data_IF_103720617221
#
_entry.id   IF_103720617221
#
_cell.length_a   1.000
_cell.length_b   1.000
_cell.length_c   1.000
_cell.angle_alpha   90.00
_cell.angle_beta   90.00
_cell.angle_gamma   90.00
#
_symmetry.space_group_name_H-M   'P 1'
#
loop_
_entity.id
_entity.type
_entity.pdbx_description
1 polymer ?
#
# COMPACT_ATOMS: atom_id res chain seq x y z
N UNK A 1 26.80 -1.04 -24.20
CA UNK A 1 26.35 -0.16 -25.84
C UNK A 1 24.89 0.49 -25.17
N UNK A 2 24.70 1.85 -25.01
CA UNK A 2 23.63 2.73 -24.82
C UNK A 2 22.70 2.45 -25.84
N UNK A 3 21.61 2.00 -25.12
CA UNK A 3 20.32 1.70 -25.44
C UNK A 3 19.37 3.19 -25.83
N UNK A 4 18.85 3.50 -26.83
CA UNK A 4 18.37 4.23 -27.22
C UNK A 4 17.25 4.42 -27.94
N UNK A 5 16.03 4.78 -27.93
CA UNK A 5 14.76 4.70 -28.68
C UNK A 5 14.85 6.15 -29.42
N UNK A 6 14.22 6.38 -30.76
CA UNK A 6 14.25 7.33 -31.00
C UNK A 6 12.78 7.15 -32.24
N UNK A 7 12.14 8.58 -31.13
CA UNK A 7 10.63 8.41 -31.41
C UNK A 7 10.01 10.37 -31.84
N UNK A 8 8.86 10.24 -32.67
CA UNK A 8 8.67 11.78 -32.88
C UNK A 8 7.71 12.11 -31.99
N UNK A 9 7.52 13.42 -32.07
CA UNK A 9 6.30 14.17 -31.03
C UNK A 9 5.75 13.69 -31.04
N UNK A 10 4.91 13.74 -32.53
CA UNK A 10 3.41 13.39 -32.93
C UNK A 10 3.15 11.88 -33.12
N UNK A 11 4.21 11.17 -32.64
CA UNK A 11 4.02 9.41 -32.36
C UNK A 11 4.37 9.27 -31.09
N UNK A 12 4.87 10.05 -29.59
CA UNK A 12 4.79 10.22 -29.25
C UNK A 12 3.20 10.76 -28.10
N UNK A 13 3.01 11.95 -28.86
CA UNK A 13 1.31 12.06 -28.48
C UNK A 13 0.65 10.88 -28.93
N UNK A 14 0.48 10.49 -30.09
CA UNK A 14 -0.43 9.61 -30.53
C UNK A 14 -0.66 7.97 -29.45
N UNK A 15 0.98 7.70 -28.46
CA UNK A 15 0.48 7.09 -27.76
C UNK A 15 0.56 7.16 -26.27
N UNK A 16 0.36 8.13 -25.62
CA UNK A 16 -0.17 9.03 -24.75
C UNK A 16 -1.39 8.99 -24.62
N UNK A 17 -1.71 9.45 -25.93
CA UNK A 17 -3.65 9.15 -26.26
C UNK A 17 -3.96 8.18 -26.49
N UNK A 18 -3.44 6.97 -26.78
CA UNK A 18 -3.67 5.76 -27.43
C UNK A 18 -3.96 4.70 -25.78
N UNK A 19 -2.99 4.93 -25.14
CA UNK A 19 -2.53 3.93 -23.88
C UNK A 19 -1.77 4.75 -22.58
N UNK A 20 -2.76 3.79 -21.69
CA UNK A 20 -2.26 4.39 -20.28
C UNK A 20 -0.13 4.69 -19.76
N UNK A 21 -0.07 5.91 -19.23
CA UNK A 21 1.01 6.25 -19.26
C UNK A 21 1.98 4.69 -18.52
N UNK A 22 1.30 4.31 -17.74
CA UNK A 22 1.80 3.19 -16.81
C UNK A 22 2.28 1.90 -18.13
N UNK A 23 1.70 1.87 -19.12
CA UNK A 23 2.26 0.88 -20.21
C UNK A 23 3.28 1.24 -21.00
N UNK A 24 3.26 2.77 -21.12
CA UNK A 24 4.30 2.97 -21.99
C UNK A 24 5.29 3.18 -21.16
N UNK A 25 5.69 3.85 -19.99
CA UNK A 25 6.72 3.66 -19.22
C UNK A 25 7.68 2.53 -19.18
N UNK A 26 6.95 1.12 -18.99
CA UNK A 26 7.54 -0.17 -19.44
C UNK A 26 7.81 -0.26 -20.38
N UNK A 27 7.25 0.11 -21.13
CA UNK A 27 7.94 -0.09 -23.11
C UNK A 27 9.22 0.74 -23.37
N UNK A 28 8.98 2.52 -22.44
CA UNK A 28 10.44 3.49 -22.85
C UNK A 28 11.17 2.91 -22.03
N UNK A 29 11.25 1.60 -20.72
CA UNK A 29 11.56 1.72 -19.67
C UNK A 29 11.72 2.64 -18.89
N UNK A 30 11.38 3.42 -18.42
CA UNK A 30 11.47 5.18 -17.65
C UNK A 30 10.12 4.72 -16.37
N UNK A 31 10.17 5.75 -15.47
CA UNK A 31 9.69 5.78 -14.49
C UNK A 31 8.16 6.82 -14.76
N UNK A 32 7.03 7.12 -14.48
CA UNK A 32 5.67 8.03 -15.13
C UNK A 32 6.78 9.28 -15.06
N UNK A 33 7.20 9.85 -13.91
CA UNK A 33 7.93 10.92 -13.74
C UNK A 33 8.78 11.57 -14.82
N UNK A 34 9.55 10.45 -15.35
CA UNK A 34 10.96 10.23 -16.21
C UNK A 34 10.12 10.45 -18.12
N UNK A 35 8.70 10.10 -18.14
CA UNK A 35 7.92 10.19 -19.39
C UNK A 35 6.62 11.46 -19.26
N UNK A 36 6.73 12.13 -17.95
CA UNK A 36 6.37 13.02 -18.16
C UNK A 36 7.07 14.41 -18.22
N UNK A 37 8.07 14.46 -17.89
CA UNK A 37 9.50 15.44 -17.95
C UNK A 37 9.76 15.39 -19.86
N UNK A 38 10.04 14.57 -20.19
CA UNK A 38 9.97 14.27 -21.69
C UNK A 38 8.54 14.89 -22.20
N UNK A 39 7.40 14.71 -21.93
CA UNK A 39 6.17 15.30 -22.51
C UNK A 39 5.90 16.77 -22.22
N UNK A 40 6.29 16.83 -20.97
CA UNK A 40 6.18 18.50 -20.94
C UNK A 40 7.50 19.17 -21.82
N UNK A 41 8.43 18.95 -21.12
CA UNK A 41 9.68 19.46 -22.36
C UNK A 41 9.36 19.50 -23.76
N UNK A 42 8.86 18.59 -24.17
CA UNK A 42 8.22 18.83 -25.87
C UNK A 42 7.15 18.96 -26.39
N UNK A 43 6.12 19.88 -25.03
CA UNK A 43 4.86 20.50 -25.00
C UNK A 43 4.20 19.33 -25.63
N UNK A 44 4.23 18.26 -25.11
CA UNK A 44 3.14 17.20 -25.62
C UNK A 44 2.18 17.24 -24.30
N UNK A 45 0.47 17.36 -24.80
CA UNK A 45 -0.09 17.53 -23.91
C UNK A 45 -0.64 15.99 -23.39
N UNK A 46 -0.78 15.60 -22.23
CA UNK A 46 -1.33 14.50 -21.06
C UNK A 46 -2.69 14.92 -21.01
N UNK A 47 -3.25 12.93 -21.40
CA UNK A 47 -4.67 13.24 -20.72
C UNK A 47 -4.79 13.30 -19.33
N UNK A 48 -5.63 14.21 -19.00
CA UNK A 48 -6.15 14.44 -17.66
C UNK A 48 -6.50 13.27 -16.37
N UNK A 49 -6.44 13.88 -15.57
CA UNK A 49 -6.67 12.12 -14.69
C UNK A 49 -8.41 11.99 -14.75
N UNK A 50 -8.23 11.13 -14.58
CA UNK A 50 -9.83 10.20 -14.68
C UNK A 50 -10.18 10.14 -16.60
N UNK A 51 -8.96 10.85 -17.48
CA UNK A 51 -9.25 10.59 -19.02
C UNK A 51 -9.81 8.82 -19.30
N UNK A 52 -8.56 7.87 -18.87
CA UNK A 52 -8.71 6.32 -18.96
C UNK A 52 -10.22 5.88 -17.95
N UNK A 53 -10.35 6.25 -17.32
CA UNK A 53 -11.68 5.42 -16.83
C UNK A 53 -12.60 6.03 -16.89
N UNK A 54 -12.67 7.28 -18.00
CA UNK A 54 -13.92 7.54 -18.64
C UNK A 54 -14.08 6.69 -20.09
N UNK A 55 -12.86 6.15 -20.72
CA UNK A 55 -12.85 5.51 -21.74
C UNK A 55 -13.30 4.19 -21.25
N UNK A 56 -12.87 3.58 -20.30
CA UNK A 56 -13.15 2.29 -19.64
C UNK A 56 -15.06 1.83 -19.96
N UNK A 57 -15.60 3.28 -19.17
CA UNK A 57 -16.59 3.05 -18.77
C UNK A 57 -17.92 3.81 -20.19
N UNK A 58 -16.99 3.37 -21.51
CA UNK A 58 -17.83 4.01 -22.79
C UNK A 58 -18.24 5.57 -22.82
N UNK A 59 -17.98 6.47 -21.77
CA UNK A 59 -18.14 7.85 -21.50
C UNK A 59 -17.37 8.47 -22.64
N UNK A 60 -17.94 9.90 -23.26
CA UNK A 60 -17.25 10.61 -23.78
C UNK A 60 -16.28 11.24 -23.10
N UNK A 61 -14.85 11.11 -23.80
CA UNK A 61 -13.66 12.31 -23.64
C UNK A 61 -13.21 13.42 -24.72
N UNK A 62 -12.67 14.44 -24.40
CA UNK A 62 -12.06 15.58 -25.17
C UNK A 62 -10.84 14.76 -25.14
N UNK A 63 -10.10 15.03 -26.53
CA UNK A 63 -8.53 14.86 -27.02
C UNK A 63 -8.02 16.36 -27.25
N UNK A 64 -6.80 16.38 -26.28
CA UNK A 64 -6.41 17.77 -26.22
C UNK A 64 -5.73 17.87 -27.41
N UNK A 65 -5.86 18.94 -28.30
CA UNK A 65 -5.44 18.87 -29.34
C UNK A 65 -3.31 18.93 -29.47
N UNK A 66 -2.69 18.70 -30.58
CA UNK A 66 -0.93 18.59 -30.05
C UNK A 66 -0.69 20.18 -30.39
N UNK A 67 -0.20 21.04 -29.47
CA UNK A 67 0.15 22.10 -30.07
C UNK A 67 0.78 22.39 -31.09
N UNK A 68 0.74 23.37 -32.10
CA UNK A 68 1.51 23.88 -33.35
C UNK A 68 3.21 23.85 -33.02
N UNK A 69 3.47 22.73 -32.87
CA UNK A 69 5.30 23.14 -33.05
C UNK A 69 6.01 21.78 -34.20
N UNK A 70 7.46 22.27 -33.93
CA UNK A 70 8.16 21.50 -34.67
C UNK A 70 7.85 19.56 -34.29
N UNK A 71 7.95 19.32 -35.86
CA UNK A 71 7.68 17.73 -34.99
C UNK A 71 8.98 16.75 -34.98
N UNK A 72 9.84 17.36 -33.76
CA UNK A 72 11.24 16.91 -33.74
C UNK A 72 11.39 15.06 -32.98
N UNK A 73 12.70 14.54 -33.57
CA UNK A 73 12.57 13.55 -33.20
C UNK A 73 13.57 13.53 -31.93
N UNK A 74 12.86 12.81 -30.61
CA UNK A 74 12.55 12.77 -29.21
C UNK A 74 13.48 11.52 -29.29
N UNK A 75 14.87 11.28 -28.26
CA UNK A 75 15.64 10.49 -27.99
C UNK A 75 15.38 9.98 -26.65
N UNK A 76 14.94 8.94 -26.46
CA UNK A 76 14.61 8.37 -25.39
C UNK A 76 16.12 7.58 -24.58
N UNK A 77 17.04 8.15 -24.06
CA UNK A 77 18.13 6.85 -23.26
C UNK A 77 17.25 5.71 -22.43
N UNK A 78 17.72 4.36 -23.10
CA UNK A 78 17.44 3.33 -22.46
C UNK A 78 18.72 2.76 -21.44
N UNK A 79 18.41 3.77 -20.37
CA UNK A 79 19.49 2.65 -18.79
C UNK A 79 19.84 0.98 -19.15
N UNK A 80 20.98 0.39 -19.72
CA UNK A 80 21.04 -0.51 -19.89
C UNK A 80 20.27 -1.39 -18.35
N UNK A 81 19.32 -1.95 -17.89
CA UNK A 81 19.07 -2.83 -17.26
C UNK A 81 19.92 -4.00 -16.66
N UNK A 82 20.70 -3.78 -15.55
CA UNK A 82 21.30 -4.67 -14.51
C UNK A 82 19.85 -5.57 -14.46
N UNK A 83 19.65 -6.25 -14.10
CA UNK A 83 18.90 -7.72 -14.20
C UNK A 83 18.49 -8.04 -12.92
N UNK A 84 17.30 -7.10 -12.60
CA UNK A 84 16.61 -6.71 -11.25
C UNK A 84 15.31 -7.05 -11.68
N UNK A 85 14.97 -8.32 -11.20
CA UNK A 85 13.42 -8.42 -10.83
C UNK A 85 12.60 -7.35 -10.13
N UNK A 86 11.87 -6.57 -11.61
CA UNK A 86 10.97 -5.58 -11.20
C UNK A 86 11.64 -4.76 -9.91
N UNK A 87 12.67 -4.01 -10.04
CA UNK A 87 12.63 -2.87 -9.36
C UNK A 87 11.76 -1.48 -9.94
N UNK A 88 10.31 -1.56 -9.38
CA UNK A 88 9.49 -0.54 -9.61
C UNK A 88 9.41 -0.05 -8.33
N UNK A 89 10.16 1.25 -7.75
CA UNK A 89 9.70 1.51 -6.19
C UNK A 89 8.24 2.48 -6.82
N UNK A 90 7.44 2.26 -5.88
CA UNK A 90 6.22 3.21 -6.10
C UNK A 90 6.14 4.44 -5.94
N UNK A 91 6.01 5.16 -7.46
CA UNK A 91 6.26 7.03 -7.44
C UNK A 91 5.65 7.53 -6.59
N UNK A 92 4.52 6.89 -5.77
CA UNK A 92 3.47 7.24 -4.89
C UNK A 92 3.36 5.87 -4.16
N UNK A 93 3.17 5.87 -2.90
CA UNK A 93 2.26 5.40 -1.72
C UNK A 93 1.12 4.91 -1.99
N UNK A 94 0.60 6.17 -2.91
CA UNK A 94 -0.67 6.02 -3.03
C UNK A 94 -1.70 4.68 -3.64
N UNK A 95 0.09 4.29 -5.22
CA UNK A 95 -0.61 2.85 -5.33
C UNK A 95 -0.02 1.42 -5.57
N UNK A 96 -0.39 1.16 -4.05
CA UNK A 96 0.54 0.34 -3.44
C UNK A 96 0.69 -0.68 -4.84
N UNK A 97 2.04 -1.54 -5.01
CA UNK A 97 2.44 -2.25 -6.27
C UNK A 97 1.79 -3.61 -6.01
N UNK A 98 0.98 -4.25 -7.05
CA UNK A 98 0.27 -5.57 -7.19
C UNK A 98 1.37 -6.72 -5.67
N UNK A 99 0.89 -6.64 -4.76
CA UNK A 99 1.50 -7.10 -3.64
C UNK A 99 0.99 -8.38 -3.17
N UNK A 100 1.27 -9.53 -3.85
CA UNK A 100 1.08 -10.74 -3.97
C UNK A 100 1.31 -11.28 -2.48
N UNK A 101 0.18 -11.15 -1.58
CA UNK A 101 0.19 -11.69 -0.08
C UNK A 101 -0.66 -12.62 -0.25
N UNK A 102 0.62 -13.81 -0.68
CA UNK A 102 -0.14 -15.07 -0.18
C UNK A 102 0.71 -15.36 1.25
N UNK A 103 -0.03 -15.71 2.40
CA UNK A 103 0.06 -15.47 3.67
C UNK A 103 0.45 -17.33 4.01
N UNK A 104 1.65 -17.51 4.17
CA UNK A 104 1.70 -18.86 4.61
C UNK A 104 1.52 -19.24 5.56
N UNK A 105 1.04 -20.56 6.06
CA UNK A 105 0.45 -20.88 7.05
C UNK A 105 1.50 -21.38 8.84
N UNK A 106 2.55 -20.79 8.35
CA UNK A 106 4.00 -20.96 9.23
C UNK A 106 4.83 -19.86 8.80
N UNK A 107 5.64 -19.59 9.80
CA UNK A 107 6.48 -18.21 9.98
C UNK A 107 7.71 -19.19 9.54
N UNK A 108 7.83 -18.51 8.80
CA UNK A 108 9.76 -19.08 8.22
C UNK A 108 11.03 -18.09 8.11
N UNK A 109 11.74 -18.29 8.43
CA UNK A 109 13.02 -16.60 8.51
C UNK A 109 12.19 -15.73 8.47
N UNK A 110 11.79 -15.50 9.99
CA UNK A 110 10.59 -13.75 9.90
C UNK A 110 11.67 -12.75 10.40
N UNK A 111 11.09 -11.22 9.92
CA UNK A 111 11.97 -10.26 10.27
C UNK A 111 12.00 -10.22 11.40
N UNK A 112 13.17 -9.60 12.13
CA UNK A 112 13.54 -9.28 12.92
C UNK A 112 12.64 -8.13 14.01
N UNK A 113 11.53 -7.10 12.94
CA UNK A 113 10.64 -6.62 13.82
C UNK A 113 9.29 -7.58 13.96
N UNK A 114 9.09 -8.45 13.43
CA UNK A 114 8.03 -9.60 13.70
C UNK A 114 8.52 -10.52 14.79
N UNK A 115 9.71 -10.88 15.11
CA UNK A 115 10.27 -11.73 16.17
C UNK A 115 10.26 -10.64 17.13
N UNK A 116 10.22 -9.64 17.23
CA UNK A 116 10.31 -8.39 18.45
C UNK A 116 8.83 -8.41 18.45
N UNK A 117 7.93 -8.14 17.69
CA UNK A 117 6.75 -8.42 18.03
C UNK A 117 5.69 -9.52 18.56
N UNK A 118 5.88 -10.66 18.05
CA UNK A 118 5.78 -12.00 18.25
C UNK A 118 6.38 -11.98 20.33
N UNK A 119 7.84 -11.65 20.15
CA UNK A 119 7.83 -11.63 21.67
C UNK A 119 7.20 -10.85 22.69
N UNK A 120 7.23 -9.45 22.11
CA UNK A 120 6.30 -8.98 22.97
C UNK A 120 4.57 -9.33 23.20
N UNK A 121 4.04 -9.76 22.42
CA UNK A 121 2.47 -9.97 22.61
C UNK A 121 2.41 -11.69 22.70
N UNK A 122 3.33 -12.58 22.91
CA UNK A 122 2.93 -13.91 23.50
C UNK A 122 2.54 -13.89 25.09
N UNK A 123 3.54 -13.10 25.72
CA UNK A 123 3.34 -13.38 27.20
C UNK A 123 2.44 -12.25 27.13
N UNK A 124 1.66 -11.29 27.32
CA UNK A 124 0.70 -11.04 27.02
C UNK A 124 -0.51 -11.84 27.65
N UNK A 125 -1.46 -10.69 29.05
CA UNK A 125 -2.84 -11.34 29.14
C UNK A 125 -3.83 -10.61 28.73
N UNK A 126 -5.35 -10.90 27.93
CA UNK A 126 -5.85 -9.87 28.01
C UNK A 126 -6.52 -9.04 28.56
N UNK A 127 -6.68 -7.76 28.15
CA UNK A 127 -6.72 -6.41 29.35
C UNK A 127 -7.88 -5.45 28.61
N UNK A 128 -8.05 -4.60 29.40
CA UNK A 128 -8.67 -3.68 28.83
C UNK A 128 -7.62 -3.05 28.13
N UNK A 129 -8.27 -2.28 27.06
CA UNK A 129 -7.50 -1.22 25.94
C UNK A 129 -8.62 -0.10 25.23
N UNK A 130 -8.44 1.09 25.66
CA UNK A 130 -9.75 2.16 24.71
C UNK A 130 -11.26 2.03 25.28
N UNK A 131 -11.62 1.37 25.87
CA UNK A 131 -13.00 0.64 26.05
C UNK A 131 -12.83 -0.80 25.52
N UNK A 132 -11.91 -1.28 25.05
CA UNK A 132 -12.13 -2.43 24.42
C UNK A 132 -11.40 -3.41 25.11
N UNK A 133 -12.26 -4.82 25.65
CA UNK A 133 -11.91 -5.97 26.18
C UNK A 133 -11.60 -6.69 25.80
N UNK A 134 -10.71 -7.83 26.51
CA UNK A 134 -10.50 -8.96 26.41
C UNK A 134 -9.12 -8.73 25.34
N UNK A 135 -8.23 -7.75 25.07
CA UNK A 135 -7.36 -7.45 23.64
C UNK A 135 -5.65 -7.41 24.36
N UNK A 136 -5.26 -7.90 23.37
CA UNK A 136 -3.46 -7.83 24.04
C UNK A 136 -2.90 -6.40 22.89
N UNK A 137 -2.45 -5.68 23.36
CA UNK A 137 -2.03 -4.83 22.70
C UNK A 137 -0.24 -4.74 22.86
N UNK A 138 0.37 -4.34 21.47
CA UNK A 138 1.96 -3.84 21.74
C UNK A 138 2.03 -2.46 22.74
N UNK A 139 3.51 -2.70 23.40
CA UNK A 139 4.05 -1.73 24.43
C UNK A 139 4.01 -0.53 23.69
N UNK A 140 3.48 0.67 24.04
CA UNK A 140 3.32 2.11 24.03
C UNK A 140 4.76 2.50 23.58
N UNK A 141 5.90 2.30 24.44
CA UNK A 141 6.86 2.57 24.65
C UNK A 141 8.13 2.08 23.35
N UNK A 142 8.07 0.68 23.42
CA UNK A 142 8.66 0.06 22.06
C UNK A 142 8.46 0.58 20.54
N UNK A 143 9.82 0.30 20.08
CA UNK A 143 9.79 0.45 18.69
C UNK A 143 9.35 -0.53 17.56
N UNK A 144 7.64 -0.65 17.97
CA UNK A 144 6.70 -2.13 17.24
C UNK A 144 5.97 -1.49 16.55
N UNK A 145 5.54 -2.51 15.74
CA UNK A 145 4.41 -2.46 14.68
C UNK A 145 2.80 -2.29 16.23
N UNK A 146 2.00 -1.40 15.20
CA UNK A 146 0.87 -1.60 16.36
C UNK A 146 0.12 -1.99 16.04
N UNK A 147 -0.42 -2.55 16.95
CA UNK A 147 -0.98 -3.82 17.03
C UNK A 147 -1.90 -4.37 18.32
N UNK A 148 -3.11 -4.26 17.81
CA UNK A 148 -4.34 -4.42 19.04
C UNK A 148 -5.61 -5.75 18.23
N UNK A 149 -5.17 -6.67 19.69
CA UNK A 149 -6.03 -7.92 18.92
C UNK A 149 -6.67 -8.81 20.09
N UNK A 150 -7.18 -9.60 19.61
CA UNK A 150 -7.34 -10.80 20.69
C UNK A 150 -6.04 -11.80 20.38
N UNK A 151 -6.27 -12.80 21.48
CA UNK A 151 -5.13 -13.80 21.83
C UNK A 151 -5.64 -15.25 20.60
N UNK A 152 -6.66 -14.72 20.10
CA UNK A 152 -7.09 -15.81 18.91
C UNK A 152 -6.75 -15.89 17.75
N UNK A 153 -6.53 -14.29 17.63
CA UNK A 153 -5.89 -13.54 16.63
C UNK A 153 -4.51 -13.89 16.25
N UNK A 154 -4.04 -13.83 17.69
CA UNK A 154 -2.25 -13.72 17.69
C UNK A 154 -1.35 -14.17 16.25
N UNK A 155 -1.29 -15.52 16.65
CA UNK A 155 -0.92 -16.31 14.95
C UNK A 155 -1.06 -15.28 13.47
N UNK A 156 -2.18 -14.94 13.41
CA UNK A 156 -2.76 -14.59 12.00
C UNK A 156 -2.25 -13.50 11.99
N UNK A 157 -1.95 -12.68 13.40
CA UNK A 157 -1.28 -11.30 12.80
C UNK A 157 0.23 -11.47 12.93
N UNK A 158 1.02 -11.97 13.64
CA UNK A 158 2.27 -12.16 13.32
C UNK A 158 2.56 -12.53 11.52
N UNK A 159 1.84 -13.55 11.36
CA UNK A 159 2.38 -14.37 9.84
C UNK A 159 1.82 -13.05 8.80
N UNK A 160 0.38 -12.04 9.47
CA UNK A 160 0.32 -11.18 8.41
C UNK A 160 1.49 -9.85 8.30
N UNK A 161 1.81 -9.53 9.85
CA UNK A 161 2.97 -8.56 9.70
C UNK A 161 3.89 -8.93 9.11
N UNK A 162 4.57 -9.96 8.88
CA UNK A 162 5.98 -10.88 8.27
C UNK A 162 5.75 -10.50 7.11
N UNK A 163 4.71 -11.34 6.41
CA UNK A 163 4.37 -11.33 4.75
C UNK A 163 4.32 -10.11 4.64
N UNK A 164 3.40 -8.46 4.95
CA UNK A 164 3.80 -7.94 4.64
C UNK A 164 4.99 -6.51 4.46
N UNK A 165 5.86 -6.76 5.29
CA UNK A 165 7.17 -6.59 5.96
C UNK A 165 8.43 -7.19 4.73
N UNK A 166 8.04 -8.70 4.64
CA UNK A 166 9.20 -8.80 3.77
C UNK A 166 8.62 -8.83 2.38
N UNK A 167 7.54 -8.39 1.82
CA UNK A 167 6.87 -8.41 1.17
C UNK A 167 7.62 -6.64 -0.11
N UNK A 168 7.15 -5.64 1.48
CA UNK A 168 7.59 -4.36 1.26
C UNK A 168 9.29 -4.44 1.31
N UNK A 169 10.07 -5.10 1.93
CA UNK A 169 11.21 -4.65 1.43
C UNK A 169 11.62 -5.60 -0.04
N UNK A 170 10.93 -6.34 -0.25
CA UNK A 170 11.43 -7.15 -1.33
C UNK A 170 10.81 -6.68 -3.09
N UNK A 171 9.94 -4.85 -2.82
CA UNK A 171 9.63 -4.16 -3.74
C UNK A 171 10.52 -2.71 -3.43
N UNK A 172 11.56 -3.14 -2.40
CA UNK A 172 12.19 -1.99 -2.08
C UNK A 172 12.28 -0.76 -1.33
N UNK A 173 10.87 -0.69 -0.87
CA UNK A 173 10.37 0.09 0.50
C UNK A 173 11.65 -0.21 1.47
N UNK A 174 11.86 1.17 2.14
CA UNK A 174 12.65 0.89 3.45
C UNK A 174 11.73 0.34 4.03
N UNK A 175 12.02 -0.29 5.13
CA UNK A 175 11.07 -0.86 6.46
C UNK A 175 11.36 -0.51 7.85
N UNK A 176 10.67 0.09 8.52
CA UNK A 176 11.49 0.38 10.03
C UNK A 176 10.28 0.68 10.90
N UNK A 177 10.26 0.56 12.55
CA UNK A 177 9.70 1.25 13.25
C UNK A 177 10.15 2.05 14.33
N UNK A 178 9.36 3.08 14.51
CA UNK A 178 9.45 3.77 15.92
C UNK A 178 8.45 3.75 16.83
N UNK A 179 8.50 4.62 17.83
CA UNK A 179 7.58 4.33 18.78
C UNK A 179 6.35 4.09 18.52
N UNK A 180 5.99 5.12 17.42
CA UNK A 180 4.34 5.32 16.64
C UNK A 180 4.03 4.22 15.88
N UNK A 181 5.00 2.97 15.87
CA UNK A 181 4.13 1.95 14.99
C UNK A 181 5.43 1.66 14.05
N UNK A 182 4.89 0.82 13.01
CA UNK A 182 5.69 0.08 11.77
C UNK A 182 5.38 1.67 11.06
N UNK A 183 6.66 1.60 10.07
CA UNK A 183 6.37 2.53 8.63
C UNK A 183 6.96 1.96 7.49
N UNK A 184 6.32 2.26 6.40
CA UNK A 184 7.40 1.83 5.13
C UNK A 184 7.53 3.29 4.24
N UNK A 185 9.08 2.97 3.50
CA UNK A 185 9.55 4.77 3.04
C UNK A 185 9.69 4.21 2.03
N UNK A 186 9.52 5.29 0.64
CA UNK A 186 9.96 4.52 -0.23
C UNK A 186 11.52 6.24 -0.36
N UNK A 187 11.77 5.86 -1.90
CA UNK A 187 12.83 6.83 -1.84
C UNK A 187 13.14 8.30 -1.75
N UNK A 188 11.85 8.64 -2.03
CA UNK A 188 11.54 9.91 -2.63
C UNK A 188 11.56 10.87 -0.81
N UNK A 189 11.37 9.97 0.78
CA UNK A 189 11.02 9.77 1.77
C UNK A 189 9.44 10.03 1.92
N UNK A 190 8.75 9.65 0.64
CA UNK A 190 7.43 9.53 1.18
C UNK A 190 7.46 8.50 2.22
N UNK A 191 6.54 8.44 3.57
CA UNK A 191 6.58 7.50 4.48
C UNK A 191 4.71 7.44 4.84
N UNK A 192 4.32 5.93 4.72
CA UNK A 192 2.80 5.69 5.46
C UNK A 192 3.23 4.54 6.68
N UNK A 193 2.78 5.01 7.80
CA UNK A 193 2.40 4.27 8.74
C UNK A 193 1.32 2.76 8.84
N UNK A 194 1.50 1.60 9.14
CA UNK A 194 0.94 0.85 8.83
C UNK A 194 0.64 -0.15 10.60
N UNK A 195 -0.55 -0.04 10.56
CA UNK A 195 -1.25 -0.59 11.68
C UNK A 195 -2.22 -2.03 11.64
N UNK A 196 -2.24 -2.98 12.66
CA UNK A 196 -3.33 -3.81 12.60
C UNK A 196 -4.41 -4.05 13.89
N UNK A 197 -5.07 -3.76 13.43
CA UNK A 197 -6.06 -4.38 14.58
C UNK A 197 -7.09 -5.03 14.54
N UNK A 198 -7.82 -5.76 15.59
CA UNK A 198 -9.29 -6.35 15.41
C UNK A 198 -9.92 -5.37 15.51
N UNK A 199 -11.22 -5.91 14.73
CA UNK A 199 -12.88 -4.94 14.86
C UNK A 199 -13.35 -5.63 16.17
N UNK A 200 -14.45 -4.95 16.87
CA UNK A 200 -15.05 -4.82 18.31
C UNK A 200 -16.61 -4.80 17.81
N UNK A 201 -17.27 -5.79 18.09
CA UNK A 201 -19.00 -5.55 18.51
C UNK A 201 -18.98 -4.80 20.16
N UNK A 202 -19.93 -3.83 19.76
CA UNK A 202 -20.46 -2.74 21.29
C UNK A 202 -21.16 -4.34 22.30
N UNK A 203 -21.05 -4.85 23.17
CA UNK A 203 -22.60 -5.55 24.08
C UNK A 203 -22.81 -4.64 24.95
N UNK A 204 -23.69 -4.49 25.48
CA UNK A 204 -24.39 -3.49 26.68
C UNK A 204 -24.30 -4.43 28.00
N UNK A 205 -22.88 -3.84 29.06
CA UNK A 205 -22.65 -5.06 29.99
C UNK A 205 -22.79 -4.47 31.59
N UNK A 206 -23.95 -4.88 31.90
CA UNK A 206 -24.36 -4.16 33.40
C UNK A 206 -23.30 -4.30 34.72
N UNK A 207 -22.99 -3.51 34.77
CA UNK A 207 -21.88 -3.27 36.06
C UNK A 207 -22.17 -2.92 37.47
N UNK A 208 -22.05 -3.75 38.45
CA UNK A 208 -21.87 -3.01 39.60
C UNK A 208 -23.41 -3.43 40.49
N UNK A 209 -23.25 -3.63 41.80
CA UNK A 209 -24.66 -3.20 42.80
C UNK A 209 -25.75 -2.30 42.38
N UNK A 210 -25.37 -1.14 41.67
CA UNK A 210 -26.81 0.07 41.34
C UNK A 210 -26.70 -0.27 39.65
N UNK A 211 -26.68 -1.34 39.43
CA UNK A 211 -26.96 -1.16 37.48
C UNK A 211 -26.68 -0.55 36.44
N UNK A 212 -25.54 -0.06 36.58
CA UNK A 212 -24.95 1.04 35.12
C UNK A 212 -24.77 0.04 34.47
N UNK A 213 -25.47 0.66 33.17
CA UNK A 213 -24.96 0.11 31.44
C UNK A 213 -23.89 0.68 31.27
N UNK A 214 -22.90 -0.27 30.93
CA UNK A 214 -21.51 0.11 30.46
C UNK A 214 -21.77 -0.41 28.46
N UNK A 215 -21.24 0.53 27.88
CA UNK A 215 -21.06 -0.22 26.57
C UNK A 215 -19.52 -0.38 26.22
N UNK A 216 -19.55 -1.87 26.67
CA UNK A 216 -18.12 -1.75 26.30
C UNK A 216 -17.87 -3.06 24.62
N UNK A 217 -16.49 -2.99 23.98
CA UNK A 217 -16.18 -3.02 22.85
C UNK A 217 -15.55 -4.96 22.88
N UNK A 218 -15.99 -5.94 22.00
CA UNK A 218 -15.42 -7.26 22.52
C UNK A 218 -14.68 -7.32 21.13
N UNK A 219 -13.57 -7.79 20.67
CA UNK A 219 -13.01 -8.68 19.99
C UNK A 219 -14.10 -8.90 19.47
N UNK A 220 -14.37 -9.40 18.18
CA UNK A 220 -15.14 -9.85 16.73
C UNK A 220 -14.90 -10.88 15.57
N UNK A 221 -13.07 -11.06 15.77
CA UNK A 221 -12.67 -12.31 15.01
C UNK A 221 -12.34 -11.11 13.49
N UNK A 222 -12.66 -10.30 13.73
CA UNK A 222 -12.50 -9.56 12.34
C UNK A 222 -11.27 -8.52 12.35
N UNK A 223 -9.82 -9.20 11.59
CA UNK A 223 -8.64 -7.72 11.92
C UNK A 223 -9.33 -6.87 10.80
N UNK A 224 -8.59 -6.23 10.63
CA UNK A 224 -8.46 -4.46 10.17
C UNK A 224 -7.13 -3.98 9.85
N UNK A 225 -6.44 -4.03 8.77
CA UNK A 225 -5.31 -3.74 8.24
C UNK A 225 -5.99 -2.00 7.89
N UNK A 226 -4.79 -1.12 8.71
CA UNK A 226 -4.93 -0.10 7.60
C UNK A 226 -3.26 0.71 7.53
N UNK A 227 -3.20 1.66 6.44
CA UNK A 227 -1.95 2.18 5.87
C UNK A 227 -1.84 3.36 5.24
N UNK A 228 -1.48 3.93 5.77
CA UNK A 228 -1.49 5.36 5.79
C UNK A 228 -1.26 6.59 6.69
N UNK A 229 -1.77 7.40 7.12
CA UNK A 229 -1.98 8.49 7.90
C UNK A 229 -3.41 9.52 8.11
N UNK A 230 -3.86 8.78 8.47
CA UNK A 230 -5.47 9.50 9.03
C UNK A 230 -6.62 9.49 7.96
N UNK A 231 -7.17 10.43 7.65
CA UNK A 231 -8.38 10.42 6.85
C UNK A 231 -7.68 9.41 5.32
N UNK A 232 -6.56 9.31 4.79
CA UNK A 232 -6.28 8.71 3.70
C UNK A 232 -5.64 7.35 3.88
N UNK A 233 -6.18 6.80 4.70
CA UNK A 233 -6.03 5.23 5.08
C UNK A 233 -6.27 4.48 3.91
N UNK A 234 -5.46 3.74 3.42
CA UNK A 234 -6.05 2.49 2.98
C UNK A 234 -6.28 1.35 4.14
N UNK A 235 -7.61 1.39 4.52
CA UNK A 235 -8.49 0.16 5.16
C UNK A 235 -8.84 -0.98 4.56
N UNK A 236 -8.61 -1.93 4.94
CA UNK A 236 -8.57 -3.73 4.70
C UNK A 236 -9.18 -4.24 6.15
N UNK A 237 -10.45 -4.72 5.79
CA UNK A 237 -11.22 -5.59 6.76
C UNK A 237 -11.02 -7.07 6.52
N UNK A 238 -11.20 -7.95 7.13
CA UNK A 238 -11.67 -9.10 7.00
C UNK A 238 -12.91 -9.78 6.59
N UNK A 239 -13.89 -9.82 5.46
CA UNK A 239 -14.79 -10.10 5.21
C UNK A 239 -15.26 -11.48 5.54
N UNK A 240 -16.63 -11.76 5.35
CA UNK A 240 -17.06 -13.33 5.76
C UNK A 240 -16.12 -14.20 4.94
N UNK A 241 -16.15 -13.86 3.26
CA UNK A 241 -15.87 -14.46 2.17
C UNK A 241 -14.42 -14.19 1.57
N UNK A 242 -14.24 -12.62 1.73
CA UNK A 242 -12.67 -12.27 1.69
C UNK A 242 -11.90 -11.83 2.87
N UNK A 243 -11.16 -12.95 3.42
CA UNK A 243 -10.14 -12.39 4.77
C UNK A 243 -8.56 -11.61 4.16
N UNK A 244 -7.98 -10.76 5.33
CA UNK A 244 -7.08 -10.17 4.72
C UNK A 244 -6.12 -11.18 3.74
N UNK A 245 -5.77 -12.30 3.98
CA UNK A 245 -5.00 -13.29 3.95
C UNK A 245 -5.02 -13.68 2.48
N UNK A 246 -6.50 -13.49 1.90
CA UNK A 246 -6.49 -13.52 0.54
C UNK A 246 -6.45 -12.72 -0.37
N UNK A 247 -7.03 -11.56 0.06
CA UNK A 247 -6.76 -10.22 -0.75
C UNK A 247 -5.14 -9.94 -1.91
N UNK A 248 -5.77 -10.44 -3.28
CA UNK A 248 -4.36 -9.84 -4.30
C UNK A 248 -4.12 -8.86 -4.37
N UNK A 249 -5.11 -7.72 -3.98
CA UNK A 249 -4.36 -6.36 -4.68
C UNK A 249 -5.06 -5.36 -3.17
N UNK A 250 -3.91 -4.46 -2.79
CA UNK A 250 -4.26 -2.96 -2.17
C UNK A 250 -4.59 -1.91 -2.53
N UNK A 251 -5.47 -1.77 -3.35
CA UNK A 251 -6.05 -0.53 -3.64
C UNK A 251 -6.43 0.23 -2.45
N UNK A 252 -5.66 1.52 -2.13
CA UNK A 252 -6.65 2.10 -1.42
C UNK A 252 -8.20 2.68 -1.80
N UNK A 253 -8.89 3.04 -1.51
CA UNK A 253 -9.83 3.63 -1.38
C UNK A 253 -9.30 5.85 -1.56
N UNK A 254 -9.03 6.16 -2.07
CA UNK A 254 -9.24 7.58 -2.50
C UNK A 254 -10.49 8.30 -2.24
#
# INVERSE_FOLDING_TARGET
MKNSIKISRKELYEKVWSYPLTRLCKEFNLSDNGLRKICTKHDIPLPIAGYWSKIKFGKKVIKTELPVKDNVAIIIEIKPAENKLSETFPDSLSDFPDLILIIPDKLENPDRITIALKHDLIKKKPSSNNNRENVIATSFTSELPDVVISKDNLNRAILIIDTLIKNFRKVGLKVYCKTEGLFIENDEGEKKKISLAEKCTAKTVVQGTYNWERRLFFPNGKLKLRIGDGYRDAEFTDTETEPIEKRRQFIGRS
#
